data_IF_550268535769
#
_entry.id   IF_550268535769
#
_cell.length_a   1.000
_cell.length_b   1.000
_cell.length_c   1.000
_cell.angle_alpha   90.00
_cell.angle_beta   90.00
_cell.angle_gamma   90.00
#
_symmetry.space_group_name_H-M   'P 1'
#
loop_
_entity.id
_entity.type
_entity.pdbx_description
1 polymer ?
#
# COMPACT_ATOMS: atom_id res chain seq x y z
N UNK A 1 8.51 9.64 -29.58
CA UNK A 1 8.02 8.96 -28.79
C UNK A 1 6.55 8.87 -28.64
N UNK A 2 6.58 7.26 -28.66
CA UNK A 2 5.32 7.07 -28.86
C UNK A 2 4.48 7.26 -27.55
N UNK A 3 3.61 7.53 -27.67
CA UNK A 3 2.14 7.53 -26.20
C UNK A 3 1.71 5.82 -26.25
N UNK A 4 2.19 5.27 -25.08
CA UNK A 4 1.68 4.40 -24.87
C UNK A 4 0.27 4.20 -24.28
N UNK A 5 -0.55 3.81 -25.73
CA UNK A 5 -2.19 3.88 -25.07
C UNK A 5 -2.68 2.90 -24.16
N UNK A 6 -2.96 3.72 -23.16
CA UNK A 6 -3.67 2.53 -21.97
C UNK A 6 -4.58 2.00 -22.28
N UNK A 7 -4.77 0.56 -21.50
CA UNK A 7 -6.04 -0.21 -21.56
C UNK A 7 -7.47 0.52 -20.49
N UNK A 8 -7.95 1.13 -20.90
CA UNK A 8 -9.33 1.41 -20.22
C UNK A 8 -9.81 0.15 -19.84
N UNK A 9 -9.81 0.46 -18.23
CA UNK A 9 -10.57 -0.70 -17.37
C UNK A 9 -11.86 0.41 -16.85
N UNK A 10 -12.47 -0.92 -16.69
CA UNK A 10 -13.97 -0.58 -15.61
C UNK A 10 -14.21 -1.02 -14.28
N UNK A 11 -14.10 -0.51 -12.91
CA UNK A 11 -13.97 -1.50 -11.78
C UNK A 11 -15.52 -1.03 -11.24
N UNK A 12 -15.89 -2.31 -10.39
CA UNK A 12 -17.49 -2.24 -9.92
C UNK A 12 -18.15 -1.67 -9.50
N UNK A 13 -16.80 -0.39 -9.08
CA UNK A 13 -18.03 0.53 -8.81
C UNK A 13 -17.76 1.62 -9.87
N UNK A 14 -17.83 1.40 -11.25
CA UNK A 14 -18.35 1.89 -12.24
C UNK A 14 -17.04 3.35 -12.67
N UNK A 15 -15.79 3.30 -11.92
CA UNK A 15 -15.13 3.96 -12.22
C UNK A 15 -14.00 3.81 -13.04
N UNK A 16 -13.83 4.52 -14.08
CA UNK A 16 -13.13 4.06 -15.29
C UNK A 16 -11.68 4.77 -15.15
N UNK A 17 -10.64 4.04 -15.64
CA UNK A 17 -9.41 4.12 -15.54
C UNK A 17 -8.32 3.68 -16.59
N UNK A 18 -7.33 4.12 -16.69
CA UNK A 18 -6.43 3.96 -17.89
C UNK A 18 -4.98 2.90 -17.12
N UNK A 19 -4.45 2.42 -17.70
CA UNK A 19 -3.16 1.44 -17.05
C UNK A 19 -2.59 0.69 -18.59
N UNK A 20 -1.28 0.65 -18.58
CA UNK A 20 -0.66 0.33 -18.96
C UNK A 20 -0.05 -1.25 -18.74
N UNK A 21 -0.27 -1.57 -17.29
CA UNK A 21 -0.24 -3.17 -16.73
C UNK A 21 -1.15 -3.92 -17.05
N UNK A 22 -1.47 -5.04 -16.83
CA UNK A 22 -2.76 -6.13 -16.76
C UNK A 22 -3.43 -5.62 -14.83
N UNK A 23 -2.74 -5.28 -14.42
CA UNK A 23 -3.15 -4.84 -12.96
C UNK A 23 -4.97 -4.57 -12.73
N UNK A 24 -5.67 -5.47 -12.41
CA UNK A 24 -7.28 -4.77 -12.19
C UNK A 24 -7.35 -4.19 -11.06
N UNK A 25 -6.31 -3.34 -10.44
CA UNK A 25 -6.60 -2.46 -9.28
C UNK A 25 -7.01 -1.27 -9.84
N UNK A 26 -8.13 -0.46 -8.99
CA UNK A 26 -8.79 1.05 -9.58
C UNK A 26 -8.19 1.57 -8.80
N UNK A 27 -7.10 2.69 -9.29
CA UNK A 27 -5.94 3.53 -8.62
C UNK A 27 -7.34 4.55 -7.77
N UNK A 28 -8.99 5.04 -8.02
CA UNK A 28 -9.14 5.50 -7.51
C UNK A 28 -10.00 4.98 -6.16
N UNK A 29 -10.24 3.60 -6.19
CA UNK A 29 -11.05 2.67 -5.26
C UNK A 29 -9.42 3.27 -4.11
N UNK A 30 -8.41 2.63 -4.57
CA UNK A 30 -7.22 2.86 -3.53
C UNK A 30 -7.24 3.84 -2.81
N UNK A 31 -7.16 4.82 -4.11
CA UNK A 31 -6.98 6.58 -3.33
C UNK A 31 -8.03 6.48 -2.09
N UNK A 32 -9.52 6.13 -2.25
CA UNK A 32 -10.50 6.27 -1.54
C UNK A 32 -10.41 5.50 -0.30
N UNK A 33 -10.19 4.45 -0.36
CA UNK A 33 -9.91 3.48 0.47
C UNK A 33 -8.66 3.73 1.37
N UNK A 34 -7.49 5.38 1.64
CA UNK A 34 -6.38 5.01 2.04
C UNK A 34 -6.58 5.54 3.32
N UNK A 35 -6.69 5.03 4.27
CA UNK A 35 -6.66 5.59 5.77
C UNK A 35 -5.86 7.20 5.86
N UNK A 36 -6.54 8.06 6.68
CA UNK A 36 -6.13 9.35 6.69
C UNK A 36 -5.30 9.35 7.87
N UNK A 37 -5.19 8.32 8.75
CA UNK A 37 -4.22 8.19 9.91
C UNK A 37 -3.30 7.25 10.26
N UNK A 38 -2.42 7.48 11.07
CA UNK A 38 -1.60 5.85 11.14
C UNK A 38 0.00 5.33 10.27
N UNK A 39 0.64 4.55 9.81
CA UNK A 39 1.48 4.43 9.30
C UNK A 39 0.96 3.85 7.60
N UNK A 40 -0.35 3.71 7.65
CA UNK A 40 -0.97 3.24 6.86
C UNK A 40 -1.06 4.02 5.44
N UNK A 41 -1.46 5.67 6.49
CA UNK A 41 -1.56 6.80 5.64
C UNK A 41 -0.37 7.41 5.21
N UNK A 42 0.81 6.79 5.56
CA UNK A 42 1.88 7.44 5.01
C UNK A 42 2.69 6.76 3.91
N UNK A 43 2.07 5.22 3.54
CA UNK A 43 3.09 4.47 2.39
C UNK A 43 2.13 4.36 1.16
N UNK A 44 2.77 3.81 0.40
CA UNK A 44 1.89 3.60 -0.70
C UNK A 44 1.13 2.54 -1.06
N UNK A 45 0.12 2.39 -2.07
CA UNK A 45 -0.81 1.95 -1.95
C UNK A 45 -0.43 -0.21 -2.42
N UNK A 46 0.85 -0.14 -3.00
CA UNK A 46 1.33 -1.69 -3.26
C UNK A 46 2.08 -2.02 -1.80
N UNK A 47 2.50 -0.73 -0.98
CA UNK A 47 3.10 -1.41 0.37
C UNK A 47 2.05 -1.70 1.43
N UNK A 48 0.34 -0.82 1.49
CA UNK A 48 -0.85 -0.88 2.12
C UNK A 48 -0.86 -1.85 1.83
N UNK A 49 -1.39 -2.44 0.94
CA UNK A 49 -1.69 -4.07 -0.01
C UNK A 49 -1.07 -5.32 0.53
N UNK A 50 0.39 -5.38 0.49
CA UNK A 50 1.59 -6.09 0.69
C UNK A 50 1.06 -6.58 2.81
N UNK A 51 1.33 -5.20 3.52
CA UNK A 51 1.06 -5.44 4.74
C UNK A 51 -0.38 -5.88 5.56
N UNK A 52 -1.20 -5.37 4.74
CA UNK A 52 -2.82 -5.67 4.74
C UNK A 52 -2.87 -7.44 4.07
N UNK A 53 -2.38 -8.20 3.47
CA UNK A 53 -1.96 -9.21 3.10
C UNK A 53 -1.41 -10.31 4.19
N UNK A 54 -0.66 -9.38 4.54
CA UNK A 54 -0.06 -10.50 5.60
C UNK A 54 -0.50 -10.14 6.68
N UNK A 55 -1.99 -9.85 7.11
CA UNK A 55 -2.70 -9.34 8.40
C UNK A 55 -2.06 -8.03 9.15
N UNK A 56 -1.22 -7.38 8.62
CA UNK A 56 -0.91 -6.54 9.55
C UNK A 56 -1.78 -4.92 8.99
N UNK A 57 -2.41 -4.61 9.59
CA UNK A 57 -3.69 -3.74 9.73
C UNK A 57 -4.11 -2.41 11.09
N UNK A 58 -2.81 -2.63 11.83
CA UNK A 58 -2.54 -2.10 13.01
C UNK A 58 -1.51 -1.75 13.55
N UNK A 59 -1.27 -1.21 14.53
CA UNK A 59 0.60 -1.08 15.60
C UNK A 59 0.63 -2.04 16.01
N UNK A 60 -0.28 -3.19 16.82
CA UNK A 60 -0.12 -3.73 17.34
C UNK A 60 0.30 -5.14 16.84
N UNK A 61 -0.19 -5.61 15.57
CA UNK A 61 0.29 -6.52 14.55
C UNK A 61 1.72 -5.79 14.30
N UNK A 62 2.03 -5.12 13.86
CA UNK A 62 3.33 -4.26 13.17
C UNK A 62 3.87 -4.78 14.60
N UNK A 63 3.76 -4.64 15.83
CA UNK A 63 4.79 -5.12 16.98
C UNK A 63 5.22 -6.70 17.25
N UNK A 64 3.75 -7.18 16.69
CA UNK A 64 4.02 -8.52 16.60
C UNK A 64 5.23 -9.41 15.59
N UNK A 65 5.44 -8.80 14.27
CA UNK A 65 5.76 -9.02 12.93
C UNK A 65 7.44 -8.41 12.99
N UNK A 66 8.40 -9.20 12.76
CA UNK A 66 9.37 -8.84 12.24
C UNK A 66 9.95 -7.45 11.27
N UNK A 67 10.55 -6.51 11.15
CA UNK A 67 10.43 -5.87 10.03
C UNK A 67 11.15 -6.51 8.85
N UNK A 68 12.34 -7.14 9.29
CA UNK A 68 12.73 -8.11 7.92
C UNK A 68 11.92 -9.03 7.45
N UNK A 69 10.88 -9.47 7.90
CA UNK A 69 10.13 -9.91 6.92
C UNK A 69 9.43 -9.37 6.22
N UNK A 70 8.89 -8.11 6.60
CA UNK A 70 8.43 -7.00 6.19
C UNK A 70 8.83 -6.89 4.84
N UNK A 71 10.51 -6.64 4.87
CA UNK A 71 10.90 -6.32 3.39
C UNK A 71 10.95 -7.75 2.77
N UNK A 72 10.65 -8.54 2.93
CA UNK A 72 10.73 -9.87 1.67
C UNK A 72 9.67 -9.61 1.13
N UNK A 73 8.35 -8.67 1.25
CA UNK A 73 7.24 -8.83 0.95
C UNK A 73 7.36 -7.79 -0.50
N UNK A 74 7.01 -8.19 -1.42
CA UNK A 74 6.58 -7.53 -2.73
C UNK A 74 6.05 -6.03 -2.56
N UNK A 75 6.28 -4.93 -3.36
CA UNK A 75 6.10 -3.67 -2.63
C UNK A 75 6.91 -3.18 -1.78
N UNK A 76 7.48 -3.56 -1.36
CA UNK A 76 8.18 -2.75 0.23
C UNK A 76 9.19 -2.20 0.11
N UNK A 77 9.27 -1.11 -0.01
CA UNK A 77 11.10 -0.72 -0.42
C UNK A 77 11.42 -0.12 1.11
N UNK A 78 12.49 0.38 0.86
CA UNK A 78 13.04 1.07 2.27
C UNK A 78 12.64 2.22 2.79
N UNK A 79 11.77 3.04 2.20
CA UNK A 79 11.03 4.24 2.47
C UNK A 79 9.69 3.47 3.13
N UNK A 80 9.78 2.38 2.95
CA UNK A 80 8.40 1.84 3.86
C UNK A 80 8.56 1.49 5.62
N UNK A 81 10.15 0.72 5.15
CA UNK A 81 10.64 0.35 6.11
C UNK A 81 10.50 1.43 7.45
N UNK A 82 11.36 2.73 7.18
CA UNK A 82 11.70 3.73 7.42
C UNK A 82 10.47 4.20 8.14
N UNK A 83 9.00 4.62 7.90
CA UNK A 83 7.86 4.73 7.96
C UNK A 83 7.47 3.65 9.07
N UNK A 84 7.66 2.77 9.05
CA UNK A 84 7.21 1.61 9.96
C UNK A 84 7.89 1.40 11.44
N UNK A 85 9.36 1.95 11.32
CA UNK A 85 10.18 2.03 12.45
C UNK A 85 9.78 3.54 13.38
N UNK A 86 9.27 4.42 12.65
CA UNK A 86 9.06 5.96 13.44
C UNK A 86 7.50 5.55 13.94
N UNK A 87 6.93 4.37 13.51
CA UNK A 87 5.42 3.86 14.07
C UNK A 87 5.86 3.51 15.55
N UNK A 88 6.70 2.18 15.41
CA UNK A 88 6.85 1.45 16.23
C UNK A 88 7.34 2.33 17.57
N UNK A 89 8.84 3.03 17.34
CA UNK A 89 9.12 3.76 18.54
C UNK A 89 8.24 4.76 19.25
N UNK A 90 7.32 5.23 18.10
CA UNK A 90 6.07 6.34 18.48
C UNK A 90 5.48 5.85 19.68
N UNK A 91 5.08 4.53 19.50
CA UNK A 91 4.34 3.92 20.45
C UNK A 91 4.84 3.00 22.10
N UNK A 92 6.05 3.84 22.08
CA UNK A 92 6.37 3.08 23.46
C UNK A 92 6.93 4.30 24.75
N UNK A 93 6.00 5.74 24.11
CA UNK A 93 6.09 6.43 25.19
C UNK A 93 4.43 6.77 25.56
#
# INVERSE_FOLDING_TARGET
>A
MTAKKGIEKICIHGHHFFKSSSCPVCPICEAANKPDTGFMSEIAAPARRALLLKGIDSIEKLKEVRLEEIKLLHGIGPGVLEVLRKYLTKSET
#
